data_IF_450962508688
#
_entry.id   IF_450962508688
#
_cell.length_a   1.000
_cell.length_b   1.000
_cell.length_c   1.000
_cell.angle_alpha   90.00
_cell.angle_beta   90.00
_cell.angle_gamma   90.00
#
_symmetry.space_group_name_H-M   'P 1'
#
loop_
_entity.id
_entity.type
_entity.pdbx_description
1 polymer ?
#
# COMPACT_ATOMS: atom_id res chain seq x y z
N UNK A 1 0.34 -11.18 44.28
CA UNK A 1 1.12 -10.85 43.14
C UNK A 1 2.18 -11.50 43.07
N UNK A 2 3.43 -12.48 43.37
CA UNK A 2 4.60 -13.28 43.42
C UNK A 2 5.28 -12.69 42.33
N UNK A 3 6.71 -11.81 42.22
CA UNK A 3 7.45 -11.37 41.37
C UNK A 3 7.45 -12.53 40.10
N UNK A 4 7.60 -13.65 40.40
CA UNK A 4 7.82 -14.52 39.53
C UNK A 4 6.26 -14.85 38.46
N UNK A 5 4.98 -14.53 39.03
CA UNK A 5 3.79 -14.11 38.41
C UNK A 5 3.56 -12.98 37.64
N UNK A 6 4.46 -11.99 37.73
CA UNK A 6 4.45 -10.51 37.18
C UNK A 6 5.36 -11.56 36.51
N UNK A 7 6.61 -11.39 36.23
CA UNK A 7 7.35 -11.74 34.83
C UNK A 7 6.63 -12.81 33.98
N UNK A 8 6.20 -13.99 34.44
CA UNK A 8 5.54 -15.02 33.58
C UNK A 8 4.24 -14.45 32.74
N UNK A 9 3.59 -12.96 33.33
CA UNK A 9 2.77 -12.25 32.44
C UNK A 9 3.24 -11.65 31.60
N UNK A 10 4.20 -10.55 32.04
CA UNK A 10 5.19 -9.80 30.89
C UNK A 10 5.00 -10.81 29.84
N UNK A 11 6.19 -11.89 30.05
CA UNK A 11 6.22 -12.33 29.14
C UNK A 11 5.74 -13.36 28.04
N UNK A 12 4.34 -13.50 28.45
CA UNK A 12 3.10 -13.90 28.09
C UNK A 12 2.67 -12.61 27.13
N UNK A 13 2.82 -11.49 27.36
CA UNK A 13 2.12 -10.43 26.89
C UNK A 13 3.01 -10.28 25.74
N UNK A 14 4.11 -10.45 25.99
CA UNK A 14 5.48 -9.68 24.67
C UNK A 14 5.16 -10.67 23.46
N UNK A 15 5.11 -12.30 24.01
CA UNK A 15 4.73 -13.29 23.07
C UNK A 15 3.87 -12.98 22.40
N UNK A 16 2.09 -12.64 22.78
CA UNK A 16 1.02 -12.44 22.12
C UNK A 16 1.38 -11.11 21.01
N UNK A 17 2.12 -10.43 21.85
CA UNK A 17 2.28 -9.33 20.86
C UNK A 17 3.37 -9.45 19.82
N UNK A 18 4.30 -9.89 19.89
CA UNK A 18 4.98 -10.71 19.05
C UNK A 18 4.14 -11.47 17.94
N UNK A 19 3.48 -12.19 18.26
CA UNK A 19 2.48 -13.06 16.95
C UNK A 19 1.88 -12.41 16.30
N UNK A 20 1.23 -10.66 17.27
CA UNK A 20 0.31 -9.89 16.27
C UNK A 20 1.00 -9.03 15.38
N UNK A 21 1.95 -8.81 16.06
CA UNK A 21 3.20 -7.88 15.05
C UNK A 21 3.47 -8.98 13.48
N UNK A 22 3.58 -10.38 13.60
CA UNK A 22 3.87 -10.92 12.59
C UNK A 22 3.34 -11.41 11.60
N UNK A 23 1.64 -11.06 11.85
CA UNK A 23 0.61 -11.32 11.40
C UNK A 23 0.44 -9.64 10.71
N UNK A 24 0.75 -8.79 11.47
CA UNK A 24 0.77 -7.49 10.67
C UNK A 24 1.57 -7.29 9.60
N UNK A 25 3.09 -7.79 9.84
CA UNK A 25 4.24 -7.68 8.72
C UNK A 25 3.92 -8.74 7.68
N UNK A 26 3.15 -9.72 7.77
CA UNK A 26 2.65 -10.19 6.89
C UNK A 26 1.61 -9.97 5.68
N UNK A 27 0.63 -9.40 6.65
CA UNK A 27 -0.31 -8.62 6.05
C UNK A 27 0.03 -6.93 5.20
N UNK A 28 1.15 -6.86 6.06
CA UNK A 28 1.64 -5.52 5.67
C UNK A 28 2.79 -5.66 4.42
N UNK A 29 3.28 -7.14 4.27
CA UNK A 29 4.77 -7.75 3.73
C UNK A 29 4.44 -6.81 2.02
N UNK A 30 5.31 -6.61 1.18
CA UNK A 30 5.14 -5.98 0.61
C UNK A 30 4.18 -6.92 -0.69
N UNK A 31 4.67 -8.09 -0.68
CA UNK A 31 4.28 -9.05 -1.59
C UNK A 31 2.57 -9.04 -1.89
N UNK A 32 1.98 -9.60 -0.16
CA UNK A 32 0.57 -9.31 0.33
C UNK A 32 -0.39 -7.79 -0.23
N UNK A 33 0.43 -6.86 -0.27
CA UNK A 33 0.10 -5.43 -0.57
C UNK A 33 -0.34 -5.28 -2.12
N UNK A 34 0.61 -5.53 -2.99
CA UNK A 34 1.17 -5.65 -4.09
C UNK A 34 0.21 -6.35 -4.79
N UNK A 35 -0.13 -7.31 -4.17
CA UNK A 35 -0.97 -8.64 -5.08
C UNK A 35 -2.69 -8.02 -4.63
N UNK A 36 -3.05 -7.27 -3.24
CA UNK A 36 -4.43 -7.09 -3.34
C UNK A 36 -4.75 -5.78 -3.95
N UNK A 37 -3.54 -4.67 -4.33
CA UNK A 37 -3.50 -3.83 -4.93
C UNK A 37 -3.58 -3.90 -6.30
N UNK A 38 -3.09 -5.12 -7.00
CA UNK A 38 -3.45 -5.31 -7.96
C UNK A 38 -4.77 -5.83 -8.73
N UNK A 39 -5.33 -6.67 -7.58
CA UNK A 39 -6.72 -7.53 -7.45
C UNK A 39 -7.48 -6.50 -7.69
N UNK A 40 -7.61 -4.84 -7.04
CA UNK A 40 -8.10 -4.47 -6.20
C UNK A 40 -8.02 -3.22 -7.91
N UNK A 41 -6.92 -2.90 -8.68
CA UNK A 41 -7.03 -2.25 -9.81
C UNK A 41 -7.46 -3.21 -11.11
N UNK A 42 -7.32 -4.45 -10.82
CA UNK A 42 -7.95 -5.04 -12.41
C UNK A 42 -9.85 -5.13 -12.32
N UNK A 43 -10.05 -5.38 -11.12
CA UNK A 43 -11.72 -5.72 -10.27
C UNK A 43 -11.93 -4.22 -10.68
N UNK A 44 -11.41 -2.89 -10.43
CA UNK A 44 -11.92 -1.59 -10.74
C UNK A 44 -11.77 -1.39 -11.93
N UNK A 45 -10.61 -1.77 -12.83
CA UNK A 45 -10.82 -1.34 -14.38
C UNK A 45 -12.18 -2.39 -15.30
N UNK A 46 -12.16 -3.39 -14.56
CA UNK A 46 -13.81 -4.22 -15.39
C UNK A 46 -14.58 -4.15 -14.71
N UNK A 47 -15.23 -3.18 -13.41
CA UNK A 47 -16.16 -2.41 -13.22
C UNK A 47 -16.45 -1.19 -13.88
N UNK A 48 -15.49 -0.41 -14.16
CA UNK A 48 -15.53 1.14 -14.72
C UNK A 48 -14.33 1.38 -15.37
N UNK A 49 -14.25 0.82 -17.04
CA UNK A 49 -13.12 0.81 -17.47
C UNK A 49 -12.85 2.41 -18.15
N UNK A 50 -14.04 3.09 -18.29
CA UNK A 50 -14.33 4.41 -18.72
C UNK A 50 -13.61 5.26 -18.35
N UNK A 51 -13.72 4.94 -16.34
CA UNK A 51 -12.91 6.61 -15.94
C UNK A 51 -11.64 5.98 -15.92
N UNK A 52 -11.15 4.91 -16.65
CA UNK A 52 -9.16 4.84 -16.27
C UNK A 52 -8.96 4.93 -17.63
N UNK A 53 -9.62 5.23 -18.76
CA UNK A 53 -9.33 5.48 -19.61
C UNK A 53 -9.34 7.42 -19.80
N UNK A 54 -10.20 7.67 -19.14
CA UNK A 54 -10.13 9.04 -19.49
C UNK A 54 -9.40 9.69 -18.80
N UNK A 55 -9.06 8.78 -17.11
CA UNK A 55 -7.52 9.17 -16.21
C UNK A 55 -6.53 9.44 -16.63
N UNK A 56 -6.63 7.83 -17.71
CA UNK A 56 -5.13 7.84 -18.11
C UNK A 56 -5.18 8.77 -19.40
N UNK A 57 -6.11 9.26 -20.08
CA UNK A 57 -5.89 10.37 -21.04
C UNK A 57 -5.18 11.31 -20.81
N UNK A 58 -6.30 11.63 -19.56
CA UNK A 58 -5.40 13.41 -18.64
C UNK A 58 -4.36 13.53 -18.32
N UNK A 59 -3.59 12.25 -17.85
CA UNK A 59 -2.37 12.22 -17.33
C UNK A 59 -1.26 12.02 -18.54
N UNK A 60 -1.99 10.96 -19.69
CA UNK A 60 -0.88 11.65 -21.20
C UNK A 60 -0.80 12.99 -21.25
N UNK A 61 -2.20 13.21 -21.64
CA UNK A 61 -1.94 14.77 -22.05
C UNK A 61 -1.28 16.22 -21.29
N UNK A 62 -1.31 15.67 -19.41
CA UNK A 62 -0.32 16.24 -18.69
C UNK A 62 1.19 15.62 -18.87
N UNK A 63 1.42 14.62 -19.04
CA UNK A 63 3.04 14.35 -18.77
C UNK A 63 3.74 15.13 -20.45
N UNK A 64 2.71 15.28 -21.65
CA UNK A 64 3.49 15.81 -22.58
C UNK A 64 3.45 17.52 -22.76
N UNK A 65 2.33 17.80 -22.00
CA UNK A 65 2.39 19.47 -21.42
C UNK A 65 3.54 19.91 -20.39
N UNK A 66 3.65 19.11 -19.40
CA UNK A 66 5.52 19.37 -18.55
C UNK A 66 6.39 18.70 -19.55
N UNK A 67 6.55 18.15 -20.31
CA UNK A 67 7.47 18.22 -21.02
C UNK A 67 8.08 19.54 -22.26
N UNK A 68 6.51 19.63 -22.44
CA UNK A 68 6.29 20.67 -24.13
C UNK A 68 6.84 22.00 -22.95
N UNK A 69 6.06 22.25 -21.65
CA UNK A 69 6.78 23.32 -20.72
C UNK A 69 8.07 23.34 -20.11
N UNK A 70 8.65 22.49 -19.88
CA UNK A 70 9.46 22.19 -19.19
C UNK A 70 11.10 22.67 -20.43
N UNK A 71 10.63 21.97 -21.76
CA UNK A 71 11.39 22.63 -23.17
C UNK A 71 11.42 24.16 -23.39
N UNK A 72 10.17 24.59 -22.91
CA UNK A 72 10.43 25.94 -23.37
C UNK A 72 10.43 26.92 -22.51
N UNK A 73 10.87 26.66 -21.21
CA UNK A 73 11.02 27.55 -20.30
C UNK A 73 12.22 27.88 -20.53
N UNK A 74 13.31 26.96 -20.76
CA UNK A 74 14.71 26.90 -20.78
C UNK A 74 15.51 27.83 -22.11
N UNK A 75 14.25 28.67 -22.59
CA UNK A 75 14.73 29.65 -24.15
C UNK A 75 14.50 30.93 -23.17
#
# INVERSE_FOLDING_TARGET
>A
MSKKEVHAYVESTRDDLGATLDEIEHRMSPAHVTKTGISWVSGSYDKNPMAWLIGGGIALIGIVASVLWALSDDD
#
